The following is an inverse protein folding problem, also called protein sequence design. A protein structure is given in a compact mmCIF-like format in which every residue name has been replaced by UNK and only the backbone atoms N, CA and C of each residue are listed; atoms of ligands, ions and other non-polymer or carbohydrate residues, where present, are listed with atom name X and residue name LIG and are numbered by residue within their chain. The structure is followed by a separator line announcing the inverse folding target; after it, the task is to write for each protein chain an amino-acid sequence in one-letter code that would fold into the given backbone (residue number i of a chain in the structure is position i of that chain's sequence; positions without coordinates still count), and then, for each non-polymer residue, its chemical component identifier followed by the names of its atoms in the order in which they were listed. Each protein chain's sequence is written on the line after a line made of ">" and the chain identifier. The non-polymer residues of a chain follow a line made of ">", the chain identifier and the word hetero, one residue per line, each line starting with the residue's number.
data_IF_936727283144
#
_entry.id   IF_936727283144
#
_cell.length_a   1.000
_cell.length_b   1.000
_cell.length_c   1.000
_cell.angle_alpha   90.00
_cell.angle_beta   90.00
_cell.angle_gamma   90.00
#
_symmetry.space_group_name_H-M   'P 1'
#
loop_
_entity.id
_entity.type
_entity.pdbx_description
1 polymer ?
#
# COMPACT_ATOMS: atom_id res chain seq x y z
N UNK A 1 -76.88 -24.64 18.17
CA UNK A 1 -76.20 -23.17 17.74
C UNK A 1 -74.51 -23.47 18.23
N UNK A 2 -73.53 -24.04 17.16
CA UNK A 2 -72.54 -24.52 17.09
C UNK A 2 -71.37 -23.45 16.76
N UNK A 3 -70.98 -23.11 17.15
CA UNK A 3 -69.50 -21.86 16.66
C UNK A 3 -68.26 -22.37 15.87
N UNK A 4 -68.67 -22.14 14.92
CA UNK A 4 -67.45 -22.51 14.12
C UNK A 4 -65.82 -21.51 14.57
N UNK A 5 -65.27 -21.74 14.80
CA UNK A 5 -63.96 -21.10 14.95
C UNK A 5 -62.78 -21.11 13.68
N UNK A 6 -62.73 -20.34 13.08
CA UNK A 6 -61.57 -20.29 11.78
C UNK A 6 -60.76 -19.73 12.37
N UNK A 7 -59.44 -20.58 12.59
CA UNK A 7 -58.22 -20.64 12.62
C UNK A 7 -57.62 -19.84 11.54
N UNK A 8 -57.32 -19.07 11.45
CA UNK A 8 -56.36 -18.48 10.51
C UNK A 8 -54.99 -18.32 10.31
N UNK A 9 -54.28 -19.83 9.66
CA UNK A 9 -53.11 -19.94 9.61
C UNK A 9 -52.18 -18.77 9.26
N UNK A 10 -51.21 -17.47 9.76
CA UNK A 10 -50.54 -16.52 9.50
C UNK A 10 -48.67 -17.39 9.17
N UNK A 11 -48.64 -17.70 7.32
CA UNK A 11 -47.61 -18.21 6.78
C UNK A 11 -46.61 -16.89 6.83
N UNK A 12 -45.59 -16.93 7.68
CA UNK A 12 -44.46 -15.78 7.58
C UNK A 12 -43.48 -16.18 6.91
N UNK A 13 -43.37 -15.58 5.47
CA UNK A 13 -42.39 -16.21 4.54
C UNK A 13 -41.06 -15.33 4.95
N UNK A 14 -40.23 -15.73 5.79
CA UNK A 14 -38.45 -15.88 5.62
C UNK A 14 -38.03 -15.21 4.55
N UNK A 15 -38.27 -14.52 4.09
CA UNK A 15 -37.18 -14.00 2.86
C UNK A 15 -36.16 -13.92 3.29
N UNK A 16 -35.07 -15.36 3.10
CA UNK A 16 -33.58 -15.41 3.29
C UNK A 16 -33.13 -14.78 2.08
N UNK A 17 -32.46 -13.51 2.04
CA UNK A 17 -31.19 -12.76 1.54
C UNK A 17 -30.39 -13.19 1.39
N UNK A 18 -29.90 -13.96 0.49
CA UNK A 18 -28.81 -14.60 -0.02
C UNK A 18 -27.91 -13.27 0.21
N UNK A 19 -27.30 -13.18 0.99
CA UNK A 19 -26.02 -12.19 1.06
C UNK A 19 -24.85 -12.75 -0.04
N UNK A 20 -24.69 -12.15 -0.86
CA UNK A 20 -23.63 -12.30 -2.11
C UNK A 20 -22.43 -12.52 -1.07
N UNK A 21 -21.86 -13.82 -1.36
CA UNK A 21 -20.43 -14.29 -0.24
C UNK A 21 -19.27 -12.88 -0.68
N UNK A 22 -19.06 -11.76 0.38
CA UNK A 22 -18.06 -11.27 0.16
C UNK A 22 -16.88 -12.12 -0.24
N UNK A 23 -15.91 -11.28 -1.28
CA UNK A 23 -14.75 -12.29 -2.24
C UNK A 23 -14.25 -11.83 -0.15
N UNK A 24 -13.53 -13.18 0.08
CA UNK A 24 -13.44 -13.15 1.93
C UNK A 24 -11.60 -13.20 1.56
N UNK A 25 -11.24 -12.22 0.38
CA UNK A 25 -9.56 -11.67 -0.05
C UNK A 25 -8.96 -10.82 0.05
N UNK A 26 -7.92 -10.31 0.02
CA UNK A 26 -7.07 -9.46 -0.17
C UNK A 26 -6.79 -9.28 -1.84
N UNK A 27 -7.28 -7.93 -1.77
CA UNK A 27 -6.70 -7.46 -3.34
C UNK A 27 -6.11 -6.39 -3.25
N UNK A 28 -5.04 -6.36 -4.47
CA UNK A 28 -4.06 -5.50 -4.63
C UNK A 28 -3.90 -4.78 -5.95
N UNK A 29 -3.91 -3.81 -6.01
CA UNK A 29 -3.90 -3.15 -7.39
C UNK A 29 -3.18 -2.03 -7.89
N UNK A 30 -2.29 -2.21 -8.99
CA UNK A 30 -1.31 -1.41 -9.15
C UNK A 30 -1.48 -0.23 -9.82
N UNK A 31 -1.38 0.98 -9.92
CA UNK A 31 -1.57 2.61 -10.62
C UNK A 31 -0.41 2.79 -11.39
N UNK A 32 0.52 2.61 -11.30
CA UNK A 32 2.11 2.69 -11.78
C UNK A 32 2.98 3.08 -10.78
N UNK A 33 3.82 3.45 -10.92
CA UNK A 33 5.33 3.80 -9.66
C UNK A 33 5.23 3.11 -8.54
N UNK A 34 4.90 3.92 -7.65
CA UNK A 34 4.71 3.00 -5.82
C UNK A 34 3.29 3.30 -5.90
N UNK A 35 2.36 3.49 -6.68
CA UNK A 35 1.12 4.23 -5.60
C UNK A 35 0.04 2.44 -6.01
N UNK A 36 -0.17 1.97 -5.22
CA UNK A 36 -1.23 0.97 -4.98
C UNK A 36 -2.23 0.84 -3.76
N UNK A 37 -3.10 0.17 -4.12
CA UNK A 37 -4.26 0.16 -3.46
C UNK A 37 -4.32 -1.34 -3.25
N UNK A 38 -5.11 -1.40 -1.74
CA UNK A 38 -4.83 -2.84 -0.88
C UNK A 38 -6.72 -2.60 -0.49
N UNK A 39 -7.13 -3.41 -1.03
CA UNK A 39 -8.62 -4.07 -0.66
C UNK A 39 -8.50 -4.61 0.65
N UNK A 40 -9.41 -4.57 1.51
CA UNK A 40 -9.36 -5.79 2.69
C UNK A 40 -10.75 -6.59 2.40
N UNK A 41 -11.10 -7.77 3.16
CA UNK A 41 -12.05 -8.79 2.46
C UNK A 41 -13.56 -7.63 3.59
N UNK A 42 -13.00 -6.55 4.41
CA UNK A 42 -14.56 -5.80 4.54
C UNK A 42 -14.71 -4.81 3.78
N UNK A 43 -14.19 -5.10 2.51
CA UNK A 43 -14.72 -3.77 1.65
C UNK A 43 -13.66 -2.28 2.18
N UNK A 44 -13.02 -2.20 3.21
CA UNK A 44 -11.75 -1.56 3.48
C UNK A 44 -10.89 -1.28 2.60
N UNK A 45 -10.45 -0.11 2.44
CA UNK A 45 -9.35 0.73 1.05
C UNK A 45 -8.21 0.84 1.98
N UNK A 46 -7.02 0.46 1.43
CA UNK A 46 -5.78 1.30 1.57
C UNK A 46 -5.25 1.83 0.76
N UNK A 47 -4.98 2.74 0.26
CA UNK A 47 -3.90 3.23 -0.43
C UNK A 47 -2.31 3.96 -0.05
N UNK A 48 -1.52 3.14 -0.89
CA UNK A 48 -0.03 3.94 -0.69
C UNK A 48 0.38 4.30 -1.20
N UNK A 49 0.94 5.14 -1.43
CA UNK A 49 2.09 6.34 -2.32
C UNK A 49 1.45 7.10 -3.37
N UNK A 50 0.09 7.36 -2.94
CA UNK A 50 -0.87 7.26 -4.54
C UNK A 50 -0.52 8.55 -5.14
N UNK A 51 0.85 8.25 -5.71
CA UNK A 51 0.90 8.91 -7.48
C UNK A 51 -0.24 8.68 -8.35
N UNK A 52 -1.23 8.40 -8.27
CA UNK A 52 -2.01 7.97 -9.03
C UNK A 52 -2.34 8.30 -10.76
N UNK A 53 -1.69 10.11 -10.40
CA UNK A 53 -2.08 10.70 -11.86
C UNK A 53 -0.64 10.35 -12.25
N UNK A 54 0.67 9.69 -12.21
CA UNK A 54 1.38 9.50 -12.55
C UNK A 54 1.72 9.47 -14.18
N UNK A 55 2.75 9.59 -14.65
CA UNK A 55 2.85 9.41 -16.57
C UNK A 55 2.41 8.14 -16.80
N UNK A 56 2.82 6.86 -16.20
CA UNK A 56 2.63 5.54 -16.80
C UNK A 56 0.97 5.56 -16.30
N UNK A 57 0.11 5.77 -16.05
CA UNK A 57 -1.21 5.47 -15.72
C UNK A 57 -1.93 6.75 -16.61
N UNK A 58 -2.53 5.60 -17.99
CA UNK A 58 -3.13 6.56 -18.94
C UNK A 58 -4.75 6.67 -18.28
N UNK A 59 -5.00 6.23 -17.33
CA UNK A 59 -6.57 6.57 -16.50
C UNK A 59 -6.14 7.30 -15.23
N UNK A 60 -5.24 7.53 -14.84
CA UNK A 60 -4.95 8.18 -13.63
C UNK A 60 -5.87 9.24 -13.58
N UNK A 61 -6.18 10.48 -14.25
CA UNK A 61 -6.53 11.51 -14.13
C UNK A 61 -8.59 11.24 -13.52
N UNK A 62 -8.89 9.79 -14.16
CA UNK A 62 -10.08 9.62 -13.86
C UNK A 62 -10.05 8.85 -12.56
N UNK A 63 -9.10 7.44 -12.61
CA UNK A 63 -9.24 6.68 -11.37
C UNK A 63 -8.79 7.38 -10.26
N UNK A 64 -7.85 8.90 -10.12
CA UNK A 64 -8.10 10.06 -8.90
C UNK A 64 -9.37 10.30 -8.03
N UNK A 65 -10.16 10.27 -9.37
CA UNK A 65 -11.79 10.81 -8.79
C UNK A 65 -12.38 9.98 -8.41
N UNK A 66 -12.11 8.65 -8.52
CA UNK A 66 -13.01 7.45 -8.07
C UNK A 66 -12.33 6.44 -7.13
N UNK A 67 -11.64 6.51 -7.03
CA UNK A 67 -10.66 5.39 -5.93
C UNK A 67 -11.33 5.70 -4.64
N UNK A 68 -11.48 4.56 -3.90
CA UNK A 68 -11.70 4.50 -2.45
C UNK A 68 -10.66 5.16 -1.51
N UNK A 69 -10.36 5.65 -0.26
CA UNK A 69 -9.70 5.12 0.60
C UNK A 69 -10.27 5.60 2.13
N UNK A 70 -10.01 4.20 3.26
CA UNK A 70 -10.28 4.78 4.41
C UNK A 70 -8.81 4.99 5.11
N UNK A 71 -7.89 4.42 4.77
CA UNK A 71 -6.09 5.17 4.72
C UNK A 71 -5.39 5.65 3.73
N UNK A 72 -4.51 6.23 3.56
CA UNK A 72 -3.56 6.64 2.91
C UNK A 72 -1.95 6.39 3.76
N UNK A 73 -1.64 5.59 3.49
CA UNK A 73 0.05 5.31 3.73
C UNK A 73 1.09 6.14 2.78
N UNK A 74 1.92 7.16 3.67
CA UNK A 74 2.81 7.83 3.01
C UNK A 74 4.33 7.27 3.13
N UNK A 75 5.36 6.76 2.63
CA UNK A 75 6.15 6.26 2.88
C UNK A 75 7.52 7.10 3.17
N UNK A 76 8.07 8.31 2.36
CA UNK A 76 8.36 9.59 2.28
C UNK A 76 7.84 10.50 1.48
N UNK A 77 8.48 12.12 2.22
CA UNK A 77 8.08 13.09 1.44
C UNK A 77 8.08 13.69 0.27
N UNK A 78 8.98 12.89 -1.04
CA UNK A 78 8.68 13.22 -2.43
C UNK A 78 7.56 13.24 -3.39
N UNK A 79 7.00 13.66 -4.38
CA UNK A 79 6.15 14.55 -4.71
C UNK A 79 5.68 13.14 -5.45
N UNK A 80 6.47 12.11 -6.11
CA UNK A 80 6.28 11.08 -6.34
C UNK A 80 5.75 9.90 -5.99
N UNK A 81 5.18 10.23 -4.21
CA UNK A 81 5.14 9.13 -3.41
C UNK A 81 3.49 10.04 -2.71
N UNK A 82 3.52 11.19 -2.75
CA UNK A 82 3.06 12.37 -1.55
C UNK A 82 1.65 12.13 -2.76
N UNK A 83 1.96 12.47 -4.22
CA UNK A 83 1.15 12.35 -4.93
C UNK A 83 -0.19 13.24 -4.83
N UNK A 84 -1.10 12.48 -5.19
CA UNK A 84 -2.32 12.55 -5.18
C UNK A 84 -3.43 12.63 -3.73
N UNK A 85 -2.40 12.21 -2.99
CA UNK A 85 -2.84 12.19 -1.52
C UNK A 85 -4.11 13.26 -0.67
N UNK A 86 -3.62 14.36 -1.24
CA UNK A 86 -4.11 14.99 -0.23
C UNK A 86 -5.44 15.62 -1.02
N UNK A 87 -5.70 15.76 -2.16
CA UNK A 87 -6.96 15.97 -3.05
C UNK A 87 -7.72 14.33 -2.98
N UNK A 88 -7.18 13.13 -2.40
CA UNK A 88 -8.09 12.21 -2.14
C UNK A 88 -8.52 12.55 -0.58
N UNK A 89 -7.35 12.60 -0.22
CA UNK A 89 -8.63 12.71 1.38
C UNK A 89 -9.16 13.80 1.67
N UNK A 90 -9.17 14.63 0.90
CA UNK A 90 -10.49 15.79 1.14
C UNK A 90 -11.97 15.26 0.62
N UNK A 91 -11.85 14.29 -0.91
CA UNK A 91 -13.12 13.37 -0.94
C UNK A 91 -13.59 12.15 -0.42
N UNK A 92 -12.11 11.43 0.24
CA UNK A 92 -13.20 10.08 0.71
C UNK A 92 -12.94 10.73 2.76
N UNK A 93 -12.39 11.61 3.07
CA UNK A 93 -12.03 11.06 4.50
C UNK A 93 -11.04 10.64 5.14
N UNK A 94 -9.96 9.70 4.20
CA UNK A 94 -9.20 8.49 4.56
C UNK A 94 -7.97 9.83 5.44
N UNK A 95 -8.02 9.14 6.46
CA UNK A 95 -7.08 9.30 7.37
C UNK A 95 -5.23 8.67 7.12
N UNK A 96 -4.71 10.09 7.04
CA UNK A 96 -3.32 9.58 6.33
C UNK A 96 -2.50 8.94 7.94
N UNK A 97 -1.67 7.93 7.21
CA UNK A 97 -0.64 7.00 8.32
C UNK A 97 0.98 7.25 7.53
N UNK A 98 1.47 7.99 8.70
CA UNK A 98 3.09 8.20 8.15
C UNK A 98 3.66 8.30 9.33
N UNK A 99 5.13 8.63 9.07
CA UNK A 99 6.04 8.82 10.19
C UNK A 99 5.89 9.83 11.18
N UNK A 100 5.62 10.26 12.39
CA UNK A 100 5.29 11.49 12.80
C UNK A 100 5.50 12.86 12.35
N UNK A 101 7.16 13.14 11.63
CA UNK A 101 7.72 14.54 11.22
C UNK A 101 6.88 14.32 9.80
N UNK A 102 6.76 13.27 8.98
CA UNK A 102 6.52 13.47 7.60
C UNK A 102 4.94 13.66 7.53
N UNK A 103 3.91 12.78 8.50
CA UNK A 103 2.80 13.37 8.93
C UNK A 103 2.13 15.02 8.59
N UNK A 104 3.00 15.73 9.94
CA UNK A 104 2.94 16.90 10.37
C UNK A 104 3.43 17.72 8.70
N UNK A 105 4.27 17.63 8.37
CA UNK A 105 4.70 18.19 7.29
C UNK A 105 3.91 18.08 6.52
N UNK A 106 3.36 16.78 6.00
CA UNK A 106 2.04 16.87 4.65
C UNK A 106 0.54 17.12 5.15
N UNK A 107 0.53 17.71 6.52
CA UNK A 107 -0.63 17.95 6.92
C UNK A 107 -0.58 20.07 6.88
N UNK A 108 1.06 20.42 7.08
CA UNK A 108 0.97 21.87 6.85
C UNK A 108 0.95 22.15 5.13
N UNK A 109 1.18 21.15 4.73
CA UNK A 109 1.05 20.84 3.43
C UNK A 109 -0.29 20.95 2.42
N UNK A 110 -1.13 21.01 3.47
CA UNK A 110 -2.75 21.13 2.94
C UNK A 110 -3.52 19.88 3.11
N UNK A 111 -3.17 18.81 3.42
CA UNK A 111 -3.94 17.31 4.33
C UNK A 111 -4.89 17.80 5.29
N UNK A 112 -6.25 17.32 5.21
CA UNK A 112 -7.17 17.74 6.28
C UNK A 112 -6.62 17.55 7.58
N UNK A 113 -6.51 18.12 8.41
CA UNK A 113 -5.82 18.25 9.52
C UNK A 113 -6.82 17.06 10.35
N UNK A 114 -8.06 17.21 10.49
CA UNK A 114 -8.79 15.89 11.02
C UNK A 114 -8.46 14.60 10.68
N UNK A 115 -7.54 14.15 9.99
CA UNK A 115 -7.81 13.04 8.88
C UNK A 115 -6.22 12.34 9.63
N UNK A 116 -5.50 13.42 10.53
CA UNK A 116 -4.23 12.84 11.23
C UNK A 116 -4.16 13.52 12.40
N UNK A 117 -3.12 12.49 13.14
CA UNK A 117 -3.65 12.45 14.71
C UNK A 117 -1.82 11.51 15.59
N UNK A 118 -2.05 11.32 17.10
CA UNK A 118 -1.32 10.39 17.34
C UNK A 118 -1.99 9.16 17.16
N UNK A 119 -3.50 9.12 16.82
CA UNK A 119 -3.92 7.69 16.45
C UNK A 119 -3.21 6.94 15.32
N UNK A 120 -2.99 7.43 14.22
CA UNK A 120 -2.40 7.53 13.04
C UNK A 120 -0.81 7.67 12.34
N UNK A 121 -0.32 8.45 13.16
CA UNK A 121 1.23 9.04 13.39
C UNK A 121 2.25 7.69 14.33
N UNK A 122 3.06 7.66 13.79
CA UNK A 122 3.87 6.42 14.08
C UNK A 122 5.19 6.82 13.86
N UNK A 123 5.94 5.57 14.37
CA UNK A 123 7.70 6.01 14.26
C UNK A 123 7.93 4.61 13.82
N UNK A 124 9.48 4.05 13.42
CA UNK A 124 10.55 3.40 12.81
C UNK A 124 10.21 2.16 14.52
N UNK A 125 10.11 0.92 14.31
CA UNK A 125 9.68 0.26 15.44
C UNK A 125 8.36 0.03 16.27
N UNK A 126 7.23 0.86 15.41
CA UNK A 126 6.56 1.00 16.18
C UNK A 126 4.78 0.25 14.95
N UNK A 127 3.96 -0.19 15.96
CA UNK A 127 2.71 -0.57 14.46
C UNK A 127 1.52 0.16 15.17
N UNK A 128 0.23 0.28 14.33
CA UNK A 128 -0.57 0.51 14.32
C UNK A 128 -1.68 -0.30 14.08
N UNK A 129 -3.08 -0.66 14.78
CA UNK A 129 -4.01 -1.39 14.59
C UNK A 129 -4.80 -0.20 14.26
N UNK A 130 -5.47 -0.82 13.24
CA UNK A 130 -5.97 0.43 11.81
C UNK A 130 -7.43 -0.40 11.56
N UNK A 131 -8.32 0.71 10.90
CA UNK A 131 -9.67 0.07 10.20
C UNK A 131 -10.10 -0.64 11.71
N UNK A 132 -10.20 -0.30 12.89
CA UNK A 132 -10.93 -1.64 13.68
C UNK A 132 -9.94 -2.63 13.91
N UNK A 133 -8.78 -2.77 13.72
CA UNK A 133 -8.51 -4.23 13.87
C UNK A 133 -8.28 -5.36 13.16
N UNK A 134 -9.00 -4.50 11.86
CA UNK A 134 -8.73 -5.37 10.61
C UNK A 134 -7.26 -5.59 9.67
N UNK A 135 -6.48 -4.45 9.95
CA UNK A 135 -4.74 -4.53 9.53
C UNK A 135 -4.00 -4.01 10.72
N UNK A 136 -2.48 -4.45 10.77
CA UNK A 136 -1.61 -3.63 11.61
C UNK A 136 -0.69 -3.26 10.84
N UNK A 137 -0.28 -1.82 10.94
CA UNK A 137 0.29 -1.68 10.03
C UNK A 137 2.42 -0.75 11.30
N UNK A 138 3.07 -1.59 10.37
CA UNK A 138 4.53 -1.53 10.88
C UNK A 138 5.45 -0.81 9.78
N UNK A 139 5.73 0.24 10.79
CA UNK A 139 6.91 1.18 10.15
C UNK A 139 8.39 0.95 10.20
N UNK A 140 9.06 0.54 9.53
CA UNK A 140 9.89 0.04 9.06
C UNK A 140 11.28 0.73 8.20
N UNK A 141 12.35 0.82 8.49
CA UNK A 141 13.13 1.96 8.25
C UNK A 141 13.63 1.99 6.72
N UNK A 142 14.19 2.60 5.68
CA UNK A 142 14.55 2.63 4.59
C UNK A 142 15.77 3.69 4.50
N UNK A 143 16.45 3.14 3.53
CA UNK A 143 17.69 3.79 3.25
C UNK A 143 17.54 4.77 1.91
N UNK A 144 17.27 5.81 2.07
CA UNK A 144 16.37 7.12 1.07
C UNK A 144 16.76 8.40 1.55
N UNK A 145 16.16 9.49 1.14
CA UNK A 145 16.13 10.47 1.44
C UNK A 145 15.13 10.88 1.36
N UNK A 146 14.10 12.33 1.94
CA UNK A 146 12.57 12.54 2.29
C UNK A 146 12.66 13.73 2.66
N UNK A 147 12.34 14.65 1.62
CA UNK A 147 11.85 16.38 1.42
C UNK A 147 10.78 16.19 1.03
N UNK A 148 9.62 17.55 1.56
CA UNK A 148 8.81 17.96 1.19
C UNK A 148 8.66 19.35 0.47
N UNK A 149 8.07 19.22 -1.11
CA UNK A 149 8.34 20.54 -1.71
C UNK A 149 9.10 20.38 -3.15
N UNK A 150 8.79 20.66 -4.60
CA UNK A 150 9.33 20.13 -5.61
C UNK A 150 10.11 21.67 -5.96
N UNK A 151 10.63 22.90 -5.19
CA UNK A 151 11.06 23.75 -5.70
C UNK A 151 12.60 23.73 -4.34
N UNK A 152 13.59 23.50 -4.98
CA UNK A 152 14.40 23.26 -4.01
C UNK A 152 15.27 24.19 -2.75
N UNK A 153 14.19 25.14 -3.20
CA UNK A 153 14.79 26.53 -2.44
C UNK A 153 13.55 26.87 -1.15
N UNK A 154 12.62 25.66 -1.43
CA UNK A 154 11.14 25.55 -0.51
C UNK A 154 11.34 24.40 -0.04
N UNK A 155 11.74 23.55 -0.15
CA UNK A 155 12.07 22.27 -0.02
C UNK A 155 12.02 21.70 1.50
N UNK A 156 11.12 21.60 2.04
CA UNK A 156 11.45 20.95 3.96
C UNK A 156 11.82 19.70 4.58
N UNK A 157 11.84 19.60 5.60
CA UNK A 157 12.27 18.45 5.74
C UNK A 157 10.88 17.28 5.74
N UNK A 158 11.12 16.26 5.61
CA UNK A 158 9.90 14.85 5.41
C UNK A 158 10.38 14.02 6.24
N UNK A 159 10.49 14.15 7.43
CA UNK A 159 10.68 13.06 8.30
C UNK A 159 12.13 12.00 7.91
N UNK A 160 12.38 11.35 7.99
CA UNK A 160 12.89 10.17 7.54
C UNK A 160 12.38 8.96 6.80
N UNK A 161 12.72 8.51 5.40
CA UNK A 161 12.42 7.50 4.44
C UNK A 161 11.92 6.15 5.33
N UNK A 162 11.05 5.72 5.10
CA UNK A 162 10.44 4.34 5.29
C UNK A 162 9.59 3.30 4.41
N UNK A 163 9.45 2.19 4.91
CA UNK A 163 8.52 1.12 4.02
C UNK A 163 7.34 0.64 5.21
N UNK A 164 6.01 0.03 4.96
CA UNK A 164 5.64 -0.48 5.60
C UNK A 164 5.54 -2.29 5.53
N UNK A 165 5.20 -2.70 6.41
CA UNK A 165 4.63 -4.02 7.03
C UNK A 165 2.99 -4.02 7.10
N UNK A 166 1.86 -4.58 6.15
CA UNK A 166 0.89 -4.55 6.16
C UNK A 166 0.47 -5.85 6.61
N UNK A 167 0.14 -6.15 8.03
CA UNK A 167 -0.71 -7.54 8.10
C UNK A 167 -2.01 -7.30 8.61
N UNK A 168 -2.68 -8.08 7.10
CA UNK A 168 -4.22 -8.37 7.15
C UNK A 168 -4.87 -9.24 8.15
N UNK A 169 -5.75 -9.12 8.98
CA UNK A 169 -6.20 -10.22 9.96
C UNK A 169 -6.61 -11.05 9.01
N UNK A 170 -6.23 -12.14 9.18
CA UNK A 170 -6.84 -13.58 8.77
C UNK A 170 -6.39 -13.48 7.22
N UNK A 171 -5.06 -12.76 6.66
CA UNK A 171 -4.79 -12.59 5.25
C UNK A 171 -3.42 -12.48 5.12
N UNK A 172 -2.92 -12.09 4.31
CA UNK A 172 -1.58 -11.73 4.14
C UNK A 172 -0.86 -10.96 4.45
N UNK A 173 0.37 -10.89 4.63
CA UNK A 173 1.56 -10.42 5.48
C UNK A 173 1.71 -9.25 4.11
N UNK A 174 1.75 -7.89 3.60
CA UNK A 174 2.68 -7.36 2.50
C UNK A 174 3.03 -6.37 3.10
N UNK A 175 4.48 -6.44 2.69
CA UNK A 175 5.45 -5.35 2.89
C UNK A 175 6.20 -4.29 1.61
N UNK A 176 5.63 -3.08 1.85
CA UNK A 176 5.88 -2.42 0.93
C UNK A 176 7.29 -1.27 0.75
N UNK A 177 8.39 -1.11 0.17
CA UNK A 177 9.98 -0.94 0.38
C UNK A 177 9.88 0.40 0.60
N UNK A 178 8.67 1.38 -0.07
CA UNK A 178 9.31 2.57 -0.26
C UNK A 178 10.27 2.68 -0.96
N UNK A 179 10.79 3.91 -1.34
CA UNK A 179 11.83 4.21 -1.74
C UNK A 179 13.22 3.74 -0.91
N UNK A 180 13.83 2.57 -1.41
CA UNK A 180 15.35 2.70 -0.30
C UNK A 180 16.20 1.92 -0.93
N UNK A 181 17.62 2.26 -0.66
CA UNK A 181 18.46 0.79 -0.96
C UNK A 181 18.55 -0.59 -0.38
N UNK A 182 19.30 -1.44 -0.51
CA UNK A 182 19.41 -2.26 0.10
C UNK A 182 20.12 -2.38 1.30
N UNK A 183 19.91 -2.53 2.25
CA UNK A 183 20.55 -2.75 3.46
C UNK A 183 20.34 -4.13 4.48
N UNK A 184 21.25 -4.94 5.21
CA UNK A 184 21.20 -5.72 6.27
C UNK A 184 20.18 -5.96 7.12
N UNK A 185 19.77 -5.35 7.14
CA UNK A 185 18.22 -5.15 8.71
C UNK A 185 17.48 -5.25 7.92
N UNK A 186 17.13 -5.18 6.49
CA UNK A 186 15.77 -5.91 5.97
C UNK A 186 15.90 -7.58 6.33
N UNK A 187 16.69 -8.11 6.38
CA UNK A 187 16.70 -9.58 7.31
C UNK A 187 15.89 -9.58 8.21
N UNK A 188 15.71 -8.31 9.38
CA UNK A 188 15.08 -8.45 10.44
C UNK A 188 13.29 -8.50 10.32
N UNK A 189 12.95 -7.63 8.78
CA UNK A 189 11.50 -8.33 8.80
C UNK A 189 11.51 -9.64 8.17
N UNK A 190 12.31 -10.01 7.59
CA UNK A 190 12.18 -11.33 7.36
C UNK A 190 12.06 -12.51 8.36
N UNK A 191 12.45 -11.91 9.44
CA UNK A 191 12.97 -12.44 10.80
C UNK A 191 11.26 -12.59 11.68
N UNK A 192 10.62 -11.37 11.42
CA UNK A 192 9.63 -10.87 12.52
C UNK A 192 8.44 -11.14 11.86
N UNK A 193 8.45 -10.82 10.33
CA UNK A 193 7.17 -11.19 9.40
C UNK A 193 7.50 -12.03 8.33
N UNK A 194 6.56 -13.33 8.14
CA UNK A 194 6.06 -13.89 6.97
C UNK A 194 5.85 -13.45 5.56
N UNK A 195 6.54 -12.77 5.51
CA UNK A 195 5.70 -11.85 4.12
C UNK A 195 5.55 -12.81 2.84
N UNK A 196 4.37 -12.65 2.70
CA UNK A 196 3.55 -13.59 1.65
C UNK A 196 3.78 -12.42 0.46
N UNK A 197 3.52 -11.15 0.07
CA UNK A 197 3.63 -10.77 -0.57
C UNK A 197 4.68 -8.74 -0.80
N UNK A 198 5.87 -9.24 -1.51
CA UNK A 198 6.84 -7.93 -1.32
C UNK A 198 6.48 -6.81 -2.64
N UNK A 199 5.94 -5.66 -2.20
CA UNK A 199 6.49 -4.34 -3.26
C UNK A 199 7.51 -4.25 -3.18
N UNK A 200 8.65 -4.09 -4.06
CA UNK A 200 10.05 -3.48 -4.41
C UNK A 200 10.55 -2.96 -5.29
N UNK A 201 11.05 -1.30 -4.90
CA UNK A 201 11.76 -0.83 -5.62
C UNK A 201 12.60 -1.45 -6.57
N UNK A 202 12.89 -1.01 -7.80
CA UNK A 202 13.88 -1.79 -8.95
C UNK A 202 14.19 -0.79 -9.83
N UNK A 203 13.78 0.84 -9.61
CA UNK A 203 14.31 1.57 -10.66
C UNK A 203 15.46 1.67 -10.98
N UNK A 204 16.32 1.47 -9.98
CA UNK A 204 17.63 1.45 -10.26
C UNK A 204 17.79 3.61 -9.92
N UNK A 205 19.35 4.16 -10.35
CA UNK A 205 19.21 5.72 -10.37
C UNK A 205 19.05 6.26 -8.86
N UNK A 206 17.90 5.99 -8.16
CA UNK A 206 17.54 6.67 -7.09
C UNK A 206 16.98 5.65 -5.96
N UNK A 207 16.58 4.19 -6.42
CA UNK A 207 16.38 3.16 -5.50
C UNK A 207 16.77 1.67 -5.55
N UNK A 208 17.21 0.97 -5.25
CA UNK A 208 17.71 -0.65 -5.61
C UNK A 208 17.13 -0.84 -6.88
N UNK A 209 18.86 -0.94 -7.71
CA UNK A 209 18.27 -1.82 -9.46
C UNK A 209 18.07 -3.11 -9.05
N UNK A 210 17.87 -4.20 -10.64
CA UNK A 210 17.47 -5.03 -10.15
C UNK A 210 17.84 -6.10 -9.44
N UNK A 211 19.46 -5.81 -9.10
CA UNK A 211 20.27 -6.86 -8.55
C UNK A 211 19.82 -6.89 -6.89
N UNK A 212 19.94 -5.96 -6.50
CA UNK A 212 20.00 -5.44 -5.21
C UNK A 212 18.59 -5.90 -4.77
N UNK A 213 17.45 -5.53 -5.68
CA UNK A 213 16.28 -5.76 -5.49
C UNK A 213 16.27 -7.61 -5.21
N UNK A 214 16.71 -8.02 -5.90
CA UNK A 214 16.77 -9.63 -5.43
C UNK A 214 17.58 -10.25 -4.67
N UNK A 215 18.40 -9.35 -3.91
CA UNK A 215 18.95 -9.68 -2.78
C UNK A 215 18.05 -9.37 -1.73
N UNK A 216 17.38 -7.97 -1.47
CA UNK A 216 16.42 -7.75 -0.42
C UNK A 216 15.04 -8.62 -0.34
N UNK A 217 14.68 -9.30 -1.60
CA UNK A 217 13.99 -10.67 -1.51
C UNK A 217 14.18 -11.46 -0.82
N UNK A 218 15.91 -11.74 -0.70
CA UNK A 218 16.24 -13.08 -0.29
C UNK A 218 16.08 -12.99 1.26
N UNK A 219 16.64 -11.64 1.73
CA UNK A 219 16.87 -11.43 2.87
C UNK A 219 15.32 -11.34 3.77
N UNK A 220 14.68 -10.77 3.08
CA UNK A 220 13.23 -10.51 3.42
C UNK A 220 12.63 -11.94 3.43
N UNK A 221 12.74 -13.00 2.65
CA UNK A 221 12.47 -14.39 2.40
C UNK A 221 10.89 -14.29 2.39
N UNK A 222 10.35 -12.67 0.72
CA UNK A 222 9.36 -13.32 0.79
C UNK A 222 8.54 -13.98 -0.18
N UNK A 223 7.59 -14.50 -0.11
CA UNK A 223 7.16 -15.36 -1.01
C UNK A 223 7.02 -15.38 -2.42
N UNK A 224 5.96 -14.06 -2.81
CA UNK A 224 5.88 -13.22 -3.44
C UNK A 224 6.39 -12.18 -3.82
N UNK A 225 6.80 -11.50 -4.79
CA UNK A 225 7.02 -10.09 -5.45
C UNK A 225 6.60 -9.21 -6.68
N UNK A 226 6.22 -8.56 -6.10
CA UNK A 226 5.96 -7.57 -7.38
C UNK A 226 6.96 -6.36 -7.72
N UNK A 227 7.50 -5.93 -8.94
CA UNK A 227 8.31 -4.76 -8.47
C UNK A 227 7.53 -3.46 -9.00
N UNK A 228 8.20 -2.44 -8.28
CA UNK A 228 7.80 -1.14 -8.58
C UNK A 228 8.60 -0.19 -9.07
N UNK A 229 8.00 1.33 -8.93
CA UNK A 229 9.18 1.82 -9.11
C UNK A 229 9.93 2.38 -10.69
N UNK A 230 9.91 2.08 -11.63
CA UNK A 230 10.68 1.33 -12.49
C UNK A 230 9.70 2.06 -14.07
N UNK A 231 10.15 2.44 -15.01
CA UNK A 231 9.78 2.81 -16.25
C UNK A 231 9.59 4.18 -16.01
N UNK A 232 8.67 4.93 -15.09
CA UNK A 232 8.09 5.78 -14.63
C UNK A 232 8.59 7.64 -15.34
N UNK A 233 10.46 7.14 -15.41
CA UNK A 233 11.39 8.46 -15.94
C UNK A 233 12.35 7.78 -16.40
N UNK A 234 12.56 8.55 -17.71
CA UNK A 234 14.02 7.83 -18.52
C UNK A 234 15.17 7.69 -17.45
N UNK A 235 15.15 8.19 -16.53
CA UNK A 235 16.85 7.59 -15.43
C UNK A 235 16.58 6.33 -14.65
N UNK A 236 15.00 5.46 -15.06
CA UNK A 236 15.07 4.85 -13.85
C UNK A 236 15.16 3.58 -15.06
N UNK A 237 16.41 2.96 -15.41
CA UNK A 237 16.80 1.98 -16.11
C UNK A 237 16.50 0.63 -15.46
N UNK A 238 16.35 0.48 -14.27
CA UNK A 238 15.97 -0.58 -13.78
C UNK A 238 14.80 -1.31 -14.92
N UNK A 239 14.49 -2.71 -14.94
CA UNK A 239 13.12 -3.52 -15.63
C UNK A 239 13.09 -4.80 -14.92
N UNK A 240 11.84 -5.53 -14.75
CA UNK A 240 11.13 -6.57 -14.54
C UNK A 240 12.19 -7.67 -15.19
N UNK A 241 12.47 -7.72 -16.77
CA UNK A 241 13.64 -8.47 -16.90
C UNK A 241 14.53 -8.84 -16.25
N UNK A 242 15.39 -7.81 -15.97
CA UNK A 242 16.66 -7.75 -15.59
C UNK A 242 16.34 -8.57 -14.30
N UNK A 243 15.16 -7.80 -13.33
CA UNK A 243 15.12 -8.30 -12.15
C UNK A 243 14.63 -9.87 -11.63
N UNK A 244 13.50 -9.99 -12.87
CA UNK A 244 13.43 -11.76 -13.07
C UNK A 244 14.30 -12.29 -13.35
N UNK A 245 15.90 -12.06 -13.87
CA UNK A 245 16.68 -12.65 -14.16
C UNK A 245 17.80 -12.88 -12.79
N UNK A 246 17.65 -11.63 -12.09
CA UNK A 246 18.45 -12.02 -10.60
C UNK A 246 17.58 -12.73 -10.25
N UNK A 247 16.69 -12.26 -9.65
CA UNK A 247 15.45 -13.19 -8.73
C UNK A 247 15.42 -14.32 -9.11
N UNK A 248 16.04 -15.17 -9.91
CA UNK A 248 16.14 -16.93 -10.12
C UNK A 248 17.49 -17.19 -9.59
N UNK A 249 18.53 -16.31 -9.58
CA UNK A 249 19.73 -16.35 -9.45
C UNK A 249 19.97 -16.07 -7.54
N UNK A 250 19.19 -15.53 -7.17
CA UNK A 250 19.43 -15.71 -6.10
C UNK A 250 18.38 -15.88 -4.82
N UNK A 251 17.16 -15.49 -5.18
CA UNK A 251 15.93 -15.66 -4.37
C UNK A 251 15.01 -16.76 -5.06
N UNK A 252 15.46 -18.12 -5.35
CA UNK A 252 14.78 -19.05 -6.78
C UNK A 252 13.37 -19.47 -6.08
N UNK A 253 12.87 -19.24 -4.88
CA UNK A 253 11.85 -19.66 -4.25
C UNK A 253 10.93 -18.50 -4.57
N UNK A 254 10.92 -17.19 -4.64
CA UNK A 254 10.10 -16.22 -4.42
C UNK A 254 9.45 -15.91 -5.86
N UNK A 255 8.28 -15.88 -5.81
CA UNK A 255 7.73 -15.69 -7.07
C UNK A 255 7.08 -14.56 -7.50
N UNK A 256 7.86 -14.17 -8.74
CA UNK A 256 7.73 -12.93 -9.52
C UNK A 256 6.46 -12.59 -9.89
N UNK A 257 5.76 -11.67 -9.71
CA UNK A 257 4.38 -11.47 -10.56
C UNK A 257 4.89 -9.95 -10.88
N UNK A 258 4.89 -9.79 -12.21
CA UNK A 258 4.95 -8.88 -13.23
C UNK A 258 3.18 -7.93 -13.21
N UNK A 259 3.02 -7.19 -13.13
CA UNK A 259 1.92 -5.99 -13.04
C UNK A 259 2.08 -5.17 -14.54
N UNK A 260 1.02 -5.31 -15.39
CA UNK A 260 0.56 -4.42 -15.97
C UNK A 260 -0.46 -2.71 -14.72
N UNK A 261 -0.01 -1.43 -15.26
CA UNK A 261 -0.57 -0.47 -14.77
C UNK A 261 -2.39 -0.70 -15.02
N UNK A 262 -2.83 -0.63 -13.31
CA UNK A 262 -4.40 -1.26 -13.35
C UNK A 262 -4.71 -2.59 -13.23
N UNK A 263 -3.85 -3.32 -13.26
CA UNK A 263 -3.99 -5.15 -12.73
C UNK A 263 -4.03 -4.90 -11.51
N UNK A 264 -5.04 -6.18 -11.46
CA UNK A 264 -5.26 -6.18 -9.72
C UNK A 264 -4.88 -7.96 -9.33
N UNK A 265 -3.91 -8.23 -8.43
CA UNK A 265 -3.97 -9.69 -7.96
C UNK A 265 -4.78 -9.44 -6.59
N UNK A 266 -4.73 -11.09 -6.59
CA UNK A 266 -5.84 -12.05 -5.65
C UNK A 266 -4.53 -12.65 -4.61
N UNK A 267 -5.00 -12.37 -3.46
CA UNK A 267 -3.86 -12.59 -2.22
C UNK A 267 -4.81 -13.82 -1.06
#
# INVERSE_FOLDING_TARGET
>A
MKKLVMLLALVALTSLGATAGADNKTKVKWFGHAAFEIDLPSGKTILIDPWITNPTNPTGKDDVKTVKADLILITHGHFDHIGDATDIAKRTKAHLVATFDLGNAIVAGGYPKDQYGFDTGGNFGGSLDVLGGEATISFVPAIHSSAIGTDPAKAGYGGNPGGFVIVVKGGPTIYHTGDTDLFGDMALIGSHWKVDLMLSCIGDHFTMGPDRAAEAVKLVKAKQVVPMHFGTFPVLTGTPDEFGKALKKTAPSAKLTVMKVGDTITL
#
